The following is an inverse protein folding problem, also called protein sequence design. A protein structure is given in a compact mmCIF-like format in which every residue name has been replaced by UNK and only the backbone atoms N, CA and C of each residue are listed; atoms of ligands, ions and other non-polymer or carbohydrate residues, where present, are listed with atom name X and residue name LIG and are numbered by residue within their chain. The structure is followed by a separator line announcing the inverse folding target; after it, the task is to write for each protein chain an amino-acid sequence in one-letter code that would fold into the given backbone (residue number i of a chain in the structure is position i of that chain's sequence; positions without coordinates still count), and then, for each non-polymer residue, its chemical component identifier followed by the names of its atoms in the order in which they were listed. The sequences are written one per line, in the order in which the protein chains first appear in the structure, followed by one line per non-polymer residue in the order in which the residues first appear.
data_IF_251894440620
#
_entry.id   IF_251894440620
#
_cell.length_a   1.000
_cell.length_b   1.000
_cell.length_c   1.000
_cell.angle_alpha   90.00
_cell.angle_beta   90.00
_cell.angle_gamma   90.00
#
_symmetry.space_group_name_H-M   'P 1'
#
loop_
_entity.id
_entity.type
_entity.pdbx_description
1 polymer ?
#
# COMPACT_ATOMS: atom_id res chain seq x y z
N UNK A 1 -13.90 -8.55 70.42
CA UNK A 1 -13.38 -8.86 69.58
C UNK A 1 -13.06 -8.56 68.56
N UNK A 2 -11.95 -7.63 68.08
CA UNK A 2 -11.76 -6.99 67.31
C UNK A 2 -10.89 -8.22 66.21
N UNK A 3 -11.80 -8.06 64.57
CA UNK A 3 -11.61 -9.13 63.87
C UNK A 3 -10.54 -8.13 62.47
N UNK A 4 -9.70 -8.14 62.33
CA UNK A 4 -8.54 -7.81 61.59
C UNK A 4 -8.80 -8.24 60.60
N UNK A 5 -9.18 -7.78 59.41
CA UNK A 5 -9.45 -7.85 57.85
C UNK A 5 -7.86 -7.79 57.16
N UNK A 6 -7.11 -9.02 57.17
CA UNK A 6 -5.79 -8.76 56.13
C UNK A 6 -6.16 -8.33 55.07
N UNK A 7 -5.92 -7.71 54.43
CA UNK A 7 -6.00 -7.35 52.58
C UNK A 7 -4.88 -7.69 52.19
N UNK A 8 -5.22 -8.70 51.34
CA UNK A 8 -4.12 -9.31 50.53
C UNK A 8 -4.08 -8.49 49.46
N UNK A 9 -3.17 -7.91 48.99
CA UNK A 9 -3.19 -7.28 47.57
C UNK A 9 -2.11 -7.67 46.43
N UNK A 10 -2.82 -8.26 45.82
CA UNK A 10 -1.76 -9.19 44.38
C UNK A 10 -2.05 -7.44 43.38
N UNK A 11 -0.15 -7.80 43.78
CA UNK A 11 0.23 -7.14 42.81
C UNK A 11 0.67 -7.92 41.63
N UNK A 12 -0.07 -7.88 40.62
CA UNK A 12 0.00 -7.92 38.86
C UNK A 12 0.98 -7.39 38.93
N UNK A 13 1.99 -8.07 38.66
CA UNK A 13 3.47 -7.87 37.70
C UNK A 13 3.01 -7.45 35.94
N UNK A 14 2.27 -6.91 35.31
CA UNK A 14 2.45 -6.32 34.00
C UNK A 14 3.37 -6.22 33.68
N UNK A 15 4.24 -7.67 33.11
CA UNK A 15 5.12 -8.07 31.94
C UNK A 15 4.90 -7.29 30.95
N UNK A 16 5.20 -5.85 30.50
CA UNK A 16 5.01 -5.11 29.44
C UNK A 16 6.04 -6.13 28.49
N UNK A 17 5.77 -7.23 28.21
CA UNK A 17 6.36 -7.73 26.48
C UNK A 17 7.00 -6.41 25.93
N UNK A 18 8.22 -6.18 25.85
CA UNK A 18 8.66 -5.08 25.00
C UNK A 18 8.37 -5.67 23.51
N UNK A 19 7.15 -5.21 22.78
CA UNK A 19 7.66 -5.80 21.04
C UNK A 19 8.43 -5.37 20.94
N UNK A 20 9.44 -5.71 20.27
CA UNK A 20 10.48 -4.94 18.98
C UNK A 20 9.86 -4.18 18.23
N UNK A 21 10.71 -3.11 18.04
CA UNK A 21 9.72 -1.84 16.81
C UNK A 21 9.12 -3.10 15.39
N UNK A 22 8.05 -2.64 15.21
CA UNK A 22 7.18 -2.80 14.56
C UNK A 22 7.29 -2.49 12.90
N UNK A 23 7.25 -2.72 11.87
CA UNK A 23 7.14 -2.19 10.33
C UNK A 23 6.01 -2.77 9.98
N UNK A 24 5.05 -2.09 9.39
CA UNK A 24 3.66 -2.60 8.43
C UNK A 24 4.77 -2.54 6.80
N UNK A 25 4.12 -4.19 6.54
CA UNK A 25 4.85 -4.20 4.67
C UNK A 25 3.87 -3.54 3.80
N UNK A 26 4.68 -3.17 2.72
CA UNK A 26 3.13 -3.04 1.37
C UNK A 26 3.42 -4.50 0.52
N UNK A 27 1.86 -4.55 0.74
CA UNK A 27 2.38 -6.10 -0.53
C UNK A 27 1.52 -5.37 -1.51
N UNK A 28 2.02 -6.09 -2.92
CA UNK A 28 1.65 -6.24 -4.61
C UNK A 28 0.55 -7.38 -4.68
N UNK A 29 -0.55 -7.25 -5.27
CA UNK A 29 -1.38 -8.36 -5.73
C UNK A 29 -0.33 -8.84 -7.01
N UNK A 30 0.12 -7.83 -7.86
CA UNK A 30 0.57 -8.28 -8.96
C UNK A 30 1.88 -7.53 -9.08
N UNK A 31 2.55 -8.62 -10.22
CA UNK A 31 4.07 -8.39 -10.25
C UNK A 31 5.21 -9.09 -9.49
N UNK A 32 6.43 -8.36 -8.99
CA UNK A 32 7.51 -9.04 -8.20
C UNK A 32 6.87 -8.51 -6.61
N UNK A 33 6.66 -10.50 -6.37
CA UNK A 33 6.80 -10.75 -4.81
C UNK A 33 7.15 -10.32 -3.84
N UNK A 34 6.45 -9.30 -2.50
CA UNK A 34 7.28 -8.90 -1.27
C UNK A 34 6.63 -9.75 -0.46
N UNK A 35 7.25 -9.66 0.96
CA UNK A 35 6.89 -8.01 1.10
C UNK A 35 7.73 -6.88 0.85
N UNK A 36 7.17 -5.93 1.00
CA UNK A 36 8.19 -4.62 0.29
C UNK A 36 7.90 -3.40 1.42
N UNK A 37 9.14 -2.93 2.14
CA UNK A 37 8.99 -1.52 2.90
C UNK A 37 9.46 -0.45 2.54
N UNK A 38 8.99 0.59 3.07
CA UNK A 38 9.57 1.91 2.58
C UNK A 38 10.90 1.92 3.28
N UNK A 39 11.80 2.43 2.27
CA UNK A 39 13.25 2.06 2.04
C UNK A 39 13.88 3.13 3.60
N UNK A 40 13.41 4.23 3.37
CA UNK A 40 13.79 5.00 4.55
C UNK A 40 13.95 4.55 6.10
N UNK A 41 12.83 3.89 6.31
CA UNK A 41 12.15 3.18 7.42
C UNK A 41 13.43 2.11 7.90
N UNK A 42 13.42 1.32 6.82
CA UNK A 42 13.94 -0.26 7.05
C UNK A 42 14.96 0.01 7.24
N UNK A 43 16.07 0.94 6.47
CA UNK A 43 17.73 1.49 6.74
C UNK A 43 17.85 2.10 7.99
N UNK A 44 16.69 2.79 8.46
CA UNK A 44 16.99 3.50 9.80
C UNK A 44 16.99 2.71 10.85
N UNK A 45 16.39 1.57 11.00
CA UNK A 45 15.88 0.81 12.11
C UNK A 45 16.91 -0.57 11.98
N UNK A 46 17.63 -0.98 10.90
CA UNK A 46 19.01 -1.22 10.78
C UNK A 46 20.28 -0.78 10.65
N UNK A 47 19.97 0.67 10.74
CA UNK A 47 21.04 1.73 11.27
C UNK A 47 22.49 1.98 10.09
N UNK A 48 21.64 1.51 9.07
CA UNK A 48 22.36 1.91 7.36
C UNK A 48 22.33 3.03 7.12
N UNK A 49 23.14 4.08 6.47
CA UNK A 49 23.32 4.76 5.52
C UNK A 49 22.99 4.84 4.18
N UNK A 50 22.16 5.02 3.52
CA UNK A 50 21.62 4.73 1.85
C UNK A 50 22.46 5.52 1.25
N UNK A 51 22.81 5.42 0.38
CA UNK A 51 23.74 6.22 -0.77
C UNK A 51 22.83 6.10 -2.28
N UNK A 52 22.28 7.05 -2.49
CA UNK A 52 21.39 6.84 -3.73
C UNK A 52 22.05 7.90 -4.20
N UNK A 53 22.43 7.29 -5.89
CA UNK A 53 22.97 8.14 -6.90
C UNK A 53 21.92 8.33 -7.80
N UNK A 54 21.40 9.44 -8.68
CA UNK A 54 20.29 9.91 -9.14
C UNK A 54 20.88 9.77 -10.69
N UNK A 55 21.71 10.33 -10.99
CA UNK A 55 22.58 10.44 -12.40
C UNK A 55 22.69 9.03 -12.94
N UNK A 56 23.28 8.09 -11.84
CA UNK A 56 23.46 6.70 -12.73
C UNK A 56 22.17 5.44 -12.02
N UNK A 57 21.39 6.14 -11.68
CA UNK A 57 20.11 5.35 -11.28
C UNK A 57 20.82 4.24 -10.59
N UNK A 58 21.14 4.61 -9.13
CA UNK A 58 21.30 3.52 -8.31
C UNK A 58 21.48 4.15 -6.53
N UNK A 59 21.28 2.52 -5.86
CA UNK A 59 20.94 3.11 -4.60
C UNK A 59 22.16 1.42 -4.13
N UNK A 60 22.77 2.64 -2.96
CA UNK A 60 24.24 1.63 -2.69
C UNK A 60 23.30 1.35 -1.04
N UNK A 61 23.71 0.64 -0.65
CA UNK A 61 22.79 -0.42 0.99
C UNK A 61 23.84 -1.02 1.39
N UNK A 62 24.48 -0.84 2.73
CA UNK A 62 25.68 -1.65 3.45
C UNK A 62 26.71 -2.65 2.38
N UNK A 63 27.50 -1.41 1.55
CA UNK A 63 28.59 -1.62 0.39
C UNK A 63 27.75 -2.92 -0.47
N UNK A 64 26.70 -2.95 -0.88
CA UNK A 64 25.48 -3.62 -1.66
C UNK A 64 24.80 -2.68 -2.83
N UNK A 65 25.16 -2.50 -3.99
CA UNK A 65 24.33 -1.60 -4.86
C UNK A 65 23.22 -2.19 -5.47
N UNK A 66 22.35 -1.52 -5.85
CA UNK A 66 20.95 -2.24 -6.58
C UNK A 66 20.73 -1.14 -7.51
N UNK A 67 20.18 -1.39 -8.57
CA UNK A 67 18.97 -0.10 -9.79
C UNK A 67 17.77 0.21 -9.52
N UNK A 68 18.06 1.19 -9.06
CA UNK A 68 16.35 2.15 -9.24
C UNK A 68 15.68 1.60 -9.69
N UNK A 69 16.48 1.53 -11.16
CA UNK A 69 14.94 1.50 -12.15
C UNK A 69 14.35 -0.05 -11.69
N UNK A 70 15.06 -1.10 -11.04
CA UNK A 70 13.89 -2.53 -10.99
C UNK A 70 13.10 -1.97 -9.66
N UNK A 71 13.97 -0.89 -8.54
CA UNK A 71 12.83 -0.77 -7.70
C UNK A 71 11.34 -0.26 -7.66
N UNK A 72 10.70 -0.89 -6.50
CA UNK A 72 9.14 -0.23 -6.72
C UNK A 72 9.48 0.95 -6.21
N UNK A 73 8.65 2.07 -6.01
CA UNK A 73 8.16 3.24 -5.43
C UNK A 73 6.82 3.45 -5.64
N UNK A 74 6.28 4.45 -3.97
CA UNK A 74 5.14 4.58 -4.11
C UNK A 74 5.25 5.70 -5.26
N UNK A 75 3.90 6.57 -5.37
CA UNK A 75 3.33 6.88 -6.57
C UNK A 75 4.20 8.78 -6.54
N UNK A 76 4.46 8.61 -5.70
CA UNK A 76 5.31 9.86 -4.83
C UNK A 76 6.85 9.44 -4.90
N UNK A 77 7.36 8.65 -5.79
CA UNK A 77 8.83 8.29 -5.84
C UNK A 77 9.89 8.14 -4.69
N UNK A 78 8.87 7.83 -3.94
CA UNK A 78 9.60 6.83 -2.49
C UNK A 78 9.99 6.20 -2.43
N UNK A 79 11.12 5.20 -2.57
CA UNK A 79 11.57 3.97 -2.60
C UNK A 79 10.76 2.97 -1.77
N UNK A 80 10.30 1.91 -2.41
CA UNK A 80 10.09 0.54 -1.74
C UNK A 80 11.23 -0.86 -1.66
N UNK A 81 12.08 -0.79 -0.75
CA UNK A 81 12.70 -1.71 -0.83
C UNK A 81 11.74 -3.07 -0.56
N UNK A 82 12.29 -4.39 -1.26
CA UNK A 82 12.05 -6.13 -1.06
C UNK A 82 12.63 -6.32 0.25
N UNK A 83 12.34 -7.21 1.00
CA UNK A 83 13.11 -8.04 2.34
C UNK A 83 14.17 -8.83 1.28
N UNK A 84 13.79 -9.36 0.19
CA UNK A 84 14.83 -9.92 -0.41
C UNK A 84 16.45 -9.15 -0.89
N UNK A 85 16.09 -7.61 -1.16
CA UNK A 85 17.14 -7.09 -1.28
C UNK A 85 17.63 -6.47 0.19
N UNK A 86 17.32 -6.55 0.84
CA UNK A 86 17.74 -6.12 2.35
C UNK A 86 18.97 -7.09 3.06
N UNK A 87 17.82 -8.49 2.50
CA UNK A 87 19.09 -9.76 2.64
C UNK A 87 19.96 -10.19 1.68
N UNK A 88 20.20 -9.47 0.28
CA UNK A 88 21.07 -9.19 -0.37
C UNK A 88 22.06 -8.43 -0.33
N UNK A 89 21.65 -7.32 0.33
CA UNK A 89 22.66 -6.12 1.49
C UNK A 89 22.69 -6.45 2.76
N UNK A 90 22.66 -8.19 3.35
CA UNK A 90 23.09 -8.29 4.50
C UNK A 90 22.75 -8.67 5.66
N UNK A 91 21.10 -8.26 5.42
CA UNK A 91 20.27 -8.51 6.55
C UNK A 91 19.91 -10.07 7.09
N UNK A 92 19.68 -10.13 8.51
CA UNK A 92 19.23 -11.63 8.40
C UNK A 92 17.81 -11.56 8.67
N UNK A 93 17.37 -12.72 7.96
CA UNK A 93 15.45 -12.73 8.34
C UNK A 93 15.30 -14.12 8.76
N UNK A 94 14.54 -14.05 9.83
CA UNK A 94 13.58 -15.28 10.31
C UNK A 94 12.19 -15.04 10.89
N UNK A 95 11.13 -15.94 10.53
CA UNK A 95 10.20 -16.07 10.81
C UNK A 95 9.51 -16.19 8.98
N UNK A 96 7.92 -15.80 9.55
CA UNK A 96 7.56 -15.58 8.12
C UNK A 96 6.90 -16.56 7.80
N UNK A 97 6.30 -18.00 8.22
CA UNK A 97 5.69 -18.73 7.85
C UNK A 97 4.65 -18.55 8.64
N UNK A 98 3.32 -19.54 8.16
CA UNK A 98 1.96 -18.63 8.06
C UNK A 98 1.75 -17.19 8.62
N UNK A 99 1.17 -16.85 10.07
CA UNK A 99 1.17 -15.73 10.86
C UNK A 99 2.33 -15.27 11.51
N UNK A 100 3.40 -16.34 11.54
CA UNK A 100 4.03 -15.49 12.35
C UNK A 100 4.93 -14.39 11.67
N UNK A 101 5.48 -12.65 12.29
CA UNK A 101 5.77 -12.13 11.69
C UNK A 101 7.44 -12.40 11.09
N UNK A 102 7.63 -11.32 10.14
CA UNK A 102 9.25 -11.48 9.87
C UNK A 102 10.34 -10.73 10.76
N UNK A 103 11.32 -11.16 11.03
CA UNK A 103 12.17 -10.78 11.83
C UNK A 103 13.10 -10.44 11.44
N UNK A 104 13.72 -9.14 10.51
CA UNK A 104 14.59 -8.57 10.05
C UNK A 104 15.86 -8.25 11.27
N UNK A 105 17.24 -8.34 10.86
CA UNK A 105 18.23 -8.28 11.63
C UNK A 105 19.64 -7.64 11.19
N UNK A 106 20.47 -6.87 11.94
CA UNK A 106 21.38 -6.23 11.31
C UNK A 106 22.03 -5.86 12.38
N UNK A 107 23.56 -6.35 12.75
CA UNK A 107 24.51 -5.80 13.83
C UNK A 107 23.73 -5.60 15.40
N UNK A 108 23.02 -6.31 15.32
CA UNK A 108 22.07 -6.39 16.68
C UNK A 108 21.24 -5.49 17.34
N UNK A 109 20.61 -4.37 15.92
CA UNK A 109 19.52 -4.13 15.40
C UNK A 109 18.63 -5.45 15.04
N UNK A 110 16.73 -4.78 15.36
CA UNK A 110 16.19 -5.86 14.84
C UNK A 110 14.85 -5.12 14.86
N UNK A 111 13.77 -5.38 13.85
CA UNK A 111 12.59 -5.30 13.97
C UNK A 111 11.38 -6.38 13.33
N UNK A 112 10.25 -6.21 13.75
CA UNK A 112 9.04 -7.23 13.28
C UNK A 112 8.77 -6.51 11.68
N UNK A 113 8.34 -7.38 10.74
CA UNK A 113 7.37 -7.11 9.73
C UNK A 113 6.35 -7.56 9.85
N UNK A 114 5.29 -6.78 9.75
CA UNK A 114 3.92 -7.47 9.43
C UNK A 114 2.98 -7.10 8.19
N UNK A 115 2.26 -8.28 8.26
CA UNK A 115 1.12 -7.93 6.97
C UNK A 115 -0.06 -6.93 7.36
N UNK A 116 -0.24 -5.98 6.75
CA UNK A 116 -1.59 -5.20 7.32
C UNK A 116 -2.95 -5.43 6.02
N UNK A 117 -3.97 -4.85 6.63
CA UNK A 117 -5.10 -4.90 5.82
C UNK A 117 -5.38 -3.53 5.04
N UNK A 118 -5.56 -4.13 3.60
CA UNK A 118 -6.12 -3.44 2.47
C UNK A 118 -7.06 -2.53 3.02
N UNK A 119 -7.56 -1.15 1.99
CA UNK A 119 -8.80 -0.52 2.33
C UNK A 119 -8.25 0.85 1.38
N UNK A 120 -9.93 1.15 0.36
CA UNK A 120 -9.35 2.12 -0.41
C UNK A 120 -10.91 3.23 -0.14
N UNK A 121 -10.54 4.53 -0.22
CA UNK A 121 -11.36 5.31 -0.17
C UNK A 121 -11.34 6.09 -1.54
N UNK A 122 -12.90 6.34 -1.92
CA UNK A 122 -12.82 7.41 -3.19
C UNK A 122 -13.82 8.48 -2.25
N UNK A 123 -13.76 9.65 -2.22
CA UNK A 123 -14.04 10.95 -1.71
C UNK A 123 -14.82 11.91 -3.31
N UNK A 124 -16.03 11.36 -3.06
CA UNK A 124 -16.89 12.25 -4.47
C UNK A 124 -17.12 13.76 -4.79
N UNK A 125 -17.06 14.39 -3.14
CA UNK A 125 -16.45 15.61 -3.03
C UNK A 125 -14.93 16.31 -3.31
N UNK A 126 -14.25 15.76 -2.50
CA UNK A 126 -12.86 15.79 -2.94
C UNK A 126 -12.26 15.77 -4.13
N UNK A 127 -13.02 14.43 -5.10
CA UNK A 127 -12.49 14.05 -6.13
C UNK A 127 -10.94 13.40 -6.26
N UNK A 128 -11.38 12.84 -4.91
CA UNK A 128 -9.31 11.76 -4.45
C UNK A 128 -10.18 10.17 -4.19
N UNK A 129 -8.95 9.76 -4.13
CA UNK A 129 -8.77 8.53 -4.07
C UNK A 129 -7.57 8.38 -3.00
N UNK A 130 -7.79 7.48 -1.81
CA UNK A 130 -6.95 7.27 -1.05
C UNK A 130 -7.20 5.79 -0.71
N UNK A 131 -5.93 5.02 -0.49
CA UNK A 131 -5.38 3.26 -0.48
C UNK A 131 -4.58 3.68 0.90
N UNK A 132 -4.67 2.47 2.10
CA UNK A 132 -3.89 2.66 2.96
C UNK A 132 -4.18 0.99 2.94
N UNK A 133 -2.60 0.47 3.28
CA UNK A 133 -2.32 -0.83 4.06
C UNK A 133 -1.73 -0.65 5.71
N UNK A 134 -2.50 -1.44 6.76
CA UNK A 134 -3.00 -1.04 8.00
C UNK A 134 -3.46 0.60 7.99
N UNK A 135 -1.82 1.01 8.94
CA UNK A 135 -1.99 2.51 8.92
C UNK A 135 -1.30 3.29 8.43
N UNK A 136 -1.28 3.07 6.65
CA UNK A 136 -0.24 3.71 5.89
C UNK A 136 -0.84 3.77 5.14
N UNK A 137 -0.67 5.14 4.58
CA UNK A 137 -1.43 5.69 3.14
C UNK A 137 -0.43 5.53 2.33
N UNK A 138 -0.89 4.33 1.31
CA UNK A 138 0.11 4.25 -0.13
C UNK A 138 -0.47 4.87 -1.39
N UNK A 139 -1.17 5.00 -1.55
CA UNK A 139 -1.32 6.12 -2.56
C UNK A 139 -2.90 7.30 -2.01
N UNK A 140 -2.51 8.31 -2.27
CA UNK A 140 -3.48 9.37 -2.41
C UNK A 140 -3.16 10.01 -3.86
N UNK A 141 -4.68 9.70 -4.98
CA UNK A 141 -4.15 10.77 -5.86
C UNK A 141 -6.06 11.26 -6.35
N UNK A 142 -5.36 12.34 -7.45
CA UNK A 142 -7.03 13.27 -8.07
C UNK A 142 -7.84 11.98 -8.48
N UNK A 143 -9.02 12.27 -8.63
CA UNK A 143 -9.75 11.14 -9.60
C UNK A 143 -10.89 12.07 -10.44
N UNK A 144 -11.64 11.28 -11.30
CA UNK A 144 -12.36 12.04 -11.79
C UNK A 144 -13.83 11.09 -11.81
N UNK A 145 -14.81 11.20 -11.54
CA UNK A 145 -15.83 10.46 -11.23
C UNK A 145 -17.00 10.76 -12.06
N UNK A 146 -18.12 9.94 -12.23
CA UNK A 146 -19.46 9.78 -12.87
C UNK A 146 -20.19 11.17 -12.47
N UNK A 147 -20.38 12.06 -14.21
CA UNK A 147 -21.32 13.13 -13.68
C UNK A 147 -22.89 12.67 -13.56
N UNK A 148 -23.72 13.65 -13.11
CA UNK A 148 -24.97 13.69 -12.57
C UNK A 148 -25.00 12.45 -11.81
N UNK A 149 -24.00 12.16 -10.63
CA UNK A 149 -24.41 11.41 -9.53
C UNK A 149 -23.88 9.82 -9.88
N UNK A 150 -23.53 9.40 -11.37
CA UNK A 150 -23.44 8.29 -11.99
C UNK A 150 -22.38 7.49 -11.44
N UNK A 151 -21.87 7.69 -10.32
CA UNK A 151 -21.52 6.79 -9.95
C UNK A 151 -21.95 6.51 -8.22
N UNK A 152 -21.82 5.45 -7.43
CA UNK A 152 -22.67 5.25 -6.47
C UNK A 152 -21.92 5.32 -5.87
N UNK A 153 -22.68 5.98 -4.63
CA UNK A 153 -21.62 5.59 -3.29
C UNK A 153 -22.42 4.20 -2.19
N UNK A 154 -21.42 4.04 -0.91
CA UNK A 154 -21.75 2.60 -0.52
C UNK A 154 -20.37 1.95 -0.46
N UNK A 155 -20.72 0.73 0.16
CA UNK A 155 -19.23 -0.17 0.10
C UNK A 155 -19.77 -0.56 -0.28
N UNK A 156 -18.40 -1.14 -0.96
CA UNK A 156 -17.82 -2.55 -2.34
C UNK A 156 -16.40 -3.06 -1.53
N UNK A 157 -16.59 -3.95 -3.01
CA UNK A 157 -15.10 -4.75 -2.92
C UNK A 157 -14.99 -4.48 -4.25
N UNK A 158 -13.29 -4.63 -4.14
CA UNK A 158 -12.60 -5.01 -5.59
C UNK A 158 -12.67 -6.14 -6.39
N UNK A 159 -13.36 -6.13 -7.37
CA UNK A 159 -14.31 -6.95 -8.10
C UNK A 159 -13.44 -8.23 -8.63
N UNK A 160 -14.16 -9.20 -9.20
CA UNK A 160 -13.62 -10.40 -9.80
C UNK A 160 -12.57 -10.36 -10.69
N UNK A 161 -13.09 -9.08 -11.46
CA UNK A 161 -12.63 -8.62 -12.83
C UNK A 161 -11.49 -7.61 -12.49
N UNK A 162 -10.29 -7.35 -13.24
CA UNK A 162 -9.38 -6.85 -13.04
C UNK A 162 -8.32 -7.06 -14.33
N UNK A 163 -7.71 -5.94 -14.93
CA UNK A 163 -7.22 -6.14 -16.59
C UNK A 163 -6.50 -5.27 -16.55
N UNK A 164 -5.21 -5.28 -17.13
CA UNK A 164 -4.07 -4.12 -17.33
C UNK A 164 -4.55 -3.73 -18.77
N UNK A 165 -5.32 -4.02 -19.70
CA UNK A 165 -5.67 -3.51 -20.85
C UNK A 165 -7.33 -4.35 -21.08
N UNK A 166 -8.09 -3.16 -20.23
CA UNK A 166 -9.59 -3.22 -20.72
C UNK A 166 -9.76 -1.83 -21.92
N UNK A 167 -11.00 -2.58 -22.97
CA UNK A 167 -11.70 -1.81 -23.93
C UNK A 167 -13.14 -2.26 -23.92
N UNK A 168 -13.93 -0.63 -23.22
CA UNK A 168 -15.31 -0.80 -22.96
C UNK A 168 -16.09 -1.40 -24.20
N UNK A 169 -16.70 -2.21 -24.20
CA UNK A 169 -18.07 -2.20 -25.28
C UNK A 169 -18.79 -1.22 -24.93
N UNK A 170 -19.54 -0.73 -24.19
CA UNK A 170 -20.54 0.20 -23.88
C UNK A 170 -20.27 1.54 -24.71
N UNK A 171 -18.67 1.90 -24.62
CA UNK A 171 -18.26 3.25 -24.70
C UNK A 171 -17.35 3.26 -26.16
N UNK A 172 -17.75 2.80 -26.94
CA UNK A 172 -16.85 3.19 -27.98
C UNK A 172 -15.91 2.56 -28.05
N UNK A 173 -15.62 1.13 -27.83
CA UNK A 173 -14.28 0.17 -27.13
C UNK A 173 -13.29 1.72 -26.80
N UNK A 174 -14.01 2.54 -25.70
CA UNK A 174 -12.90 3.45 -24.94
C UNK A 174 -11.92 2.79 -24.42
N UNK A 175 -10.83 3.01 -24.35
CA UNK A 175 -9.64 2.73 -23.75
C UNK A 175 -8.97 2.57 -21.98
N UNK A 176 -9.51 1.58 -21.49
CA UNK A 176 -9.73 1.81 -19.68
C UNK A 176 -8.14 1.00 -19.00
N UNK A 177 -6.91 1.39 -19.59
CA UNK A 177 -6.01 0.56 -18.96
C UNK A 177 -6.10 0.88 -17.28
N UNK A 178 -5.42 -0.46 -17.09
CA UNK A 178 -5.16 -0.46 -15.15
C UNK A 178 -6.77 -1.03 -14.80
N UNK A 179 -7.74 -1.40 -15.32
CA UNK A 179 -9.01 -1.52 -14.66
C UNK A 179 -9.20 -2.82 -13.78
N UNK A 180 -9.80 -1.86 -12.47
CA UNK A 180 -10.63 -2.54 -11.29
C UNK A 180 -11.97 -2.50 -10.87
N UNK A 181 -12.62 -3.33 -11.31
CA UNK A 181 -14.26 -3.46 -11.26
C UNK A 181 -14.38 -3.01 -9.96
N UNK A 182 -15.65 -2.55 -9.77
CA UNK A 182 -15.92 -2.15 -8.30
C UNK A 182 -17.43 -2.45 -8.33
N UNK A 183 -18.33 -2.27 -8.99
CA UNK A 183 -19.69 -3.16 -9.25
C UNK A 183 -20.69 -3.24 -10.55
N UNK A 184 -20.89 -3.99 -11.05
CA UNK A 184 -21.82 -3.67 -12.20
C UNK A 184 -20.92 -3.32 -13.38
N UNK A 185 -21.42 -2.67 -14.12
CA UNK A 185 -20.12 -2.04 -14.80
C UNK A 185 -18.99 -0.79 -14.72
N UNK A 186 -19.08 0.04 -13.12
CA UNK A 186 -18.34 0.77 -12.70
C UNK A 186 -16.87 -0.11 -12.21
N UNK A 187 -15.81 0.92 -12.90
CA UNK A 187 -14.23 0.34 -12.83
C UNK A 187 -13.77 1.52 -11.80
N UNK A 188 -12.68 1.42 -11.65
CA UNK A 188 -11.46 1.93 -11.20
C UNK A 188 -10.69 1.92 -12.41
N UNK A 189 -10.43 3.02 -13.19
CA UNK A 189 -9.28 2.81 -14.48
C UNK A 189 -8.21 3.83 -14.67
N UNK A 190 -7.40 3.84 -15.45
CA UNK A 190 -6.69 4.96 -16.41
C UNK A 190 -7.42 5.62 -17.30
N UNK A 191 -7.41 7.08 -17.36
CA UNK A 191 -7.51 7.55 -18.33
C UNK A 191 -6.76 9.05 -18.64
N UNK A 192 -6.77 9.28 -19.82
CA UNK A 192 -5.61 10.71 -20.27
C UNK A 192 -6.52 11.55 -19.99
N UNK A 193 -7.56 12.47 -19.68
CA UNK A 193 -7.95 13.44 -18.97
C UNK A 193 -8.73 12.96 -17.53
N UNK A 194 -8.09 13.34 -16.43
CA UNK A 194 -8.55 13.53 -14.73
C UNK A 194 -8.96 14.85 -14.61
N UNK A 195 -9.99 15.56 -14.81
CA UNK A 195 -10.21 17.05 -13.87
C UNK A 195 -10.91 16.60 -12.96
N UNK A 196 -10.45 17.75 -11.87
CA UNK A 196 -10.63 17.25 -10.63
C UNK A 196 -12.37 17.87 -10.06
N UNK A 197 -12.94 17.04 -11.78
CA UNK A 197 -14.57 17.46 -11.51
C UNK A 197 -15.01 16.10 -12.03
N UNK A 198 -16.22 15.95 -11.83
CA UNK A 198 -17.08 14.98 -12.11
C UNK A 198 -17.40 14.88 -13.73
N UNK A 199 -16.74 14.24 -14.49
CA UNK A 199 -16.55 14.01 -15.96
C UNK A 199 -16.63 12.56 -16.58
N UNK A 200 -16.73 11.34 -16.10
CA UNK A 200 -17.04 10.16 -16.83
C UNK A 200 -18.42 9.90 -17.21
N UNK A 201 -19.02 8.47 -17.33
CA UNK A 201 -19.95 8.42 -17.42
C UNK A 201 -20.55 7.19 -16.03
N UNK A 202 -19.74 7.05 -15.61
CA UNK A 202 -19.97 6.73 -13.78
C UNK A 202 -18.82 5.77 -13.12
N UNK A 203 -17.64 5.45 -14.36
CA UNK A 203 -16.39 4.75 -13.87
C UNK A 203 -15.66 5.97 -12.67
N UNK A 204 -14.38 5.52 -12.20
CA UNK A 204 -13.87 6.32 -11.60
C UNK A 204 -12.31 6.53 -12.52
N UNK A 205 -12.40 7.80 -12.53
CA UNK A 205 -10.86 7.85 -13.25
C UNK A 205 -9.63 8.05 -12.86
N UNK A 206 -8.32 7.54 -13.11
CA UNK A 206 -7.30 8.07 -12.13
C UNK A 206 -5.97 8.00 -13.48
N UNK A 207 -5.11 9.14 -13.28
CA UNK A 207 -4.38 8.96 -14.06
C UNK A 207 -3.21 8.26 -14.24
N UNK A 208 -2.73 8.13 -15.29
CA UNK A 208 -2.24 6.82 -15.66
C UNK A 208 -0.55 7.21 -16.70
N UNK A 209 -0.76 8.67 -17.40
CA UNK A 209 0.29 9.39 -17.97
C UNK A 209 1.61 10.21 -17.16
N UNK A 210 1.17 10.20 -16.00
CA UNK A 210 1.65 11.24 -15.11
C UNK A 210 3.02 10.40 -14.29
N UNK A 211 4.02 10.68 -13.77
CA UNK A 211 4.53 9.98 -13.13
C UNK A 211 4.61 9.60 -11.71
N UNK A 212 5.16 8.05 -11.46
CA UNK A 212 4.50 7.24 -10.45
C UNK A 212 3.11 6.85 -10.97
N UNK A 213 2.34 6.66 -11.77
CA UNK A 213 1.37 6.24 -12.72
C UNK A 213 0.51 5.36 -11.52
N UNK A 214 -0.87 6.74 -10.66
CA UNK A 214 -1.86 6.05 -9.80
C UNK A 214 -2.44 4.93 -10.52
N UNK A 215 -2.95 4.58 -11.42
CA UNK A 215 -4.27 3.47 -11.92
C UNK A 215 -3.00 2.56 -11.96
N UNK A 216 -1.51 2.50 -12.96
CA UNK A 216 -0.96 1.19 -12.21
C UNK A 216 -0.66 0.69 -10.91
N UNK A 217 -0.46 1.34 -10.28
CA UNK A 217 0.30 1.58 -8.67
C UNK A 217 -1.26 0.93 -8.15
N UNK A 218 -2.48 1.76 -8.14
CA UNK A 218 -3.63 0.71 -7.69
C UNK A 218 -3.84 -0.47 -8.04
N UNK A 219 -3.63 -0.81 -9.96
CA UNK A 219 -4.03 -2.13 -10.47
C UNK A 219 -3.42 -3.18 -9.55
N UNK A 220 -1.92 -2.79 -9.78
CA UNK A 220 -0.55 -3.95 -8.87
C UNK A 220 -1.01 -4.08 -7.41
N UNK A 221 -1.31 -3.03 -6.78
CA UNK A 221 -1.32 -3.34 -5.26
C UNK A 221 -2.32 -4.08 -4.94
N UNK A 222 -3.74 -3.72 -5.34
CA UNK A 222 -5.36 -4.04 -4.83
C UNK A 222 -5.33 -5.22 -4.94
N UNK A 223 -5.77 -6.06 -3.55
CA UNK A 223 -6.28 -7.56 -4.01
C UNK A 223 -7.74 -7.63 -4.44
N UNK A 224 -8.33 -8.71 -5.04
CA UNK A 224 -9.47 -9.00 -4.93
C UNK A 224 -10.23 -8.86 -3.55
N UNK A 225 -11.75 -8.28 -3.57
CA UNK A 225 -12.23 -8.64 -2.27
C UNK A 225 -11.51 -7.84 -1.02
N UNK A 226 -10.24 -6.44 -1.34
CA UNK A 226 -10.40 -5.82 -0.67
C UNK A 226 -11.53 -4.12 -1.04
N UNK A 227 -11.58 -4.22 0.55
CA UNK A 227 -12.91 -3.38 0.54
C UNK A 227 -12.75 -1.73 0.12
N UNK A 228 -13.44 -1.17 -0.64
CA UNK A 228 -13.57 0.03 -1.28
C UNK A 228 -15.24 0.98 -0.58
N UNK A 229 -14.76 2.06 0.22
CA UNK A 229 -15.59 2.84 0.43
C UNK A 229 -15.84 3.85 -0.47
N UNK A 230 -16.95 4.25 -1.16
CA UNK A 230 -17.43 5.20 -1.75
C UNK A 230 -18.01 6.41 -1.32
N UNK A 231 -17.74 7.57 -0.89
CA UNK A 231 -18.36 8.81 0.28
C UNK A 231 -18.74 9.75 -0.83
N UNK A 232 -19.22 10.78 -0.17
CA UNK A 232 -19.63 11.89 -1.12
C UNK A 232 -19.59 13.06 -0.03
N UNK A 233 -19.13 12.79 1.39
CA UNK A 233 -18.85 14.21 2.17
C UNK A 233 -17.02 14.52 1.83
#
# INVERSE_FOLDING_TARGET
MKTTFLAFLLLASISSCLAGPTLEAVNFALGAKGPFLPMAEAVKRLGWRPRLDEENGTLTLNKKTFSTEKMRSFVDGRILISVADLTNAGARVRGGEGDDPLKISFAGRSFKVIRAVKRAEINLAEQRLRAWEGSRLVLESRISSGRGRSTPCGEFEAGPYKARKHYSSRYNNAYMPFSVQVTGNIFIHGFRSVPQYPASAGCIRLPYLTDGNPAQFFYEWIDRGTPIAIVKE
#
